data_IF_019499753406
#
_entry.id   IF_019499753406
#
_cell.length_a   1.000
_cell.length_b   1.000
_cell.length_c   1.000
_cell.angle_alpha   90.00
_cell.angle_beta   90.00
_cell.angle_gamma   90.00
#
_symmetry.space_group_name_H-M   'P 1'
#
loop_
_entity.id
_entity.type
_entity.pdbx_description
1 polymer ?
#
# COMPACT_ATOMS: atom_id res chain seq x y z
N UNK A 1 8.94 -31.97 -33.47
CA UNK A 1 8.14 -30.43 -33.82
C UNK A 1 6.44 -30.58 -34.18
N UNK A 2 5.97 -31.41 -33.34
CA UNK A 2 4.25 -31.89 -33.50
C UNK A 2 3.84 -32.69 -32.49
N UNK A 3 4.59 -32.68 -31.30
CA UNK A 3 3.94 -32.85 -29.83
C UNK A 3 3.75 -32.61 -29.19
N UNK A 4 4.09 -31.43 -29.51
CA UNK A 4 4.01 -30.00 -27.89
C UNK A 4 2.87 -28.96 -27.90
N UNK A 5 1.75 -29.20 -28.65
CA UNK A 5 0.74 -28.50 -29.07
C UNK A 5 -0.09 -28.39 -28.56
N UNK A 6 -0.12 -29.92 -28.39
CA UNK A 6 -1.79 -30.57 -27.72
C UNK A 6 -1.65 -30.55 -26.81
N UNK A 7 -1.25 -29.78 -25.27
CA UNK A 7 -0.83 -29.48 -23.83
C UNK A 7 -1.37 -28.42 -23.05
N UNK A 8 -1.87 -27.39 -24.21
CA UNK A 8 -2.23 -26.08 -23.32
C UNK A 8 -3.50 -25.91 -23.31
N UNK A 9 -4.65 -26.93 -23.84
CA UNK A 9 -5.65 -26.52 -24.17
C UNK A 9 -6.74 -26.74 -22.84
N UNK A 10 -6.40 -26.63 -21.42
CA UNK A 10 -7.19 -27.38 -20.61
C UNK A 10 -6.59 -26.86 -18.89
N UNK A 11 -6.46 -25.24 -18.95
CA UNK A 11 -6.52 -24.71 -17.76
C UNK A 11 -7.42 -23.35 -17.93
N UNK A 12 -8.63 -23.19 -18.71
CA UNK A 12 -9.11 -21.86 -18.40
C UNK A 12 -10.84 -22.21 -18.32
N UNK A 13 -10.93 -23.40 -17.70
CA UNK A 13 -11.72 -23.99 -17.24
C UNK A 13 -12.29 -23.91 -15.42
N UNK A 14 -11.60 -23.50 -14.68
CA UNK A 14 -11.80 -23.10 -13.47
C UNK A 14 -11.54 -21.86 -12.73
N UNK A 15 -11.86 -20.92 -13.81
CA UNK A 15 -12.30 -19.45 -12.99
C UNK A 15 -13.45 -19.25 -13.45
N UNK A 16 -14.08 -19.26 -14.56
CA UNK A 16 -15.89 -19.38 -14.70
C UNK A 16 -16.81 -19.60 -14.07
N UNK A 17 -16.68 -20.50 -12.76
CA UNK A 17 -17.47 -20.95 -11.80
C UNK A 17 -17.45 -20.19 -10.42
N UNK A 18 -17.86 -18.98 -10.16
CA UNK A 18 -18.50 -18.45 -9.42
C UNK A 18 -19.93 -17.07 -9.30
N UNK A 19 -19.99 -17.20 -10.81
CA UNK A 19 -21.07 -16.26 -11.58
C UNK A 19 -22.88 -17.05 -12.01
N UNK A 20 -22.60 -18.35 -11.84
CA UNK A 20 -24.12 -18.43 -11.95
C UNK A 20 -24.50 -19.41 -10.87
N UNK A 21 -24.92 -19.22 -10.21
CA UNK A 21 -26.25 -20.12 -8.79
C UNK A 21 -27.59 -18.65 -8.98
N UNK A 22 -28.32 -18.33 -9.99
CA UNK A 22 -29.30 -17.89 -9.38
C UNK A 22 -30.24 -18.98 -10.91
N UNK A 23 -31.16 -20.19 -10.21
CA UNK A 23 -32.47 -20.47 -11.14
C UNK A 23 -32.77 -21.69 -10.43
N UNK A 24 -34.16 -22.11 -9.96
CA UNK A 24 -35.19 -22.56 -9.60
C UNK A 24 -35.29 -23.01 -8.47
N UNK A 25 -36.59 -22.46 -7.66
CA UNK A 25 -37.54 -23.30 -6.52
C UNK A 25 -38.63 -23.64 -7.19
N UNK A 26 -38.95 -25.04 -7.26
CA UNK A 26 -40.00 -25.63 -6.77
C UNK A 26 -39.97 -27.11 -6.40
N UNK A 27 -41.25 -27.28 -5.79
CA UNK A 27 -41.22 -27.86 -4.48
C UNK A 27 -41.92 -28.85 -3.90
N UNK A 28 -40.93 -29.06 -2.89
CA UNK A 28 -41.49 -30.43 -2.03
C UNK A 28 -42.42 -30.52 -1.26
N UNK A 29 -43.51 -31.72 -1.27
CA UNK A 29 -44.82 -32.12 -0.87
C UNK A 29 -44.64 -32.24 0.41
N UNK A 30 -45.39 -31.91 1.58
CA UNK A 30 -45.89 -32.39 2.74
C UNK A 30 -46.81 -33.79 3.23
N UNK A 31 -45.71 -35.26 3.56
CA UNK A 31 -46.72 -35.99 3.46
C UNK A 31 -46.53 -36.18 5.10
N UNK A 32 -47.44 -36.64 5.75
CA UNK A 32 -48.20 -36.33 6.99
C UNK A 32 -46.87 -37.45 7.70
N UNK A 33 -47.10 -36.78 8.96
CA UNK A 33 -46.37 -37.83 10.14
C UNK A 33 -47.31 -38.95 10.71
N UNK A 34 -46.61 -39.83 11.14
CA UNK A 34 -47.05 -40.60 12.70
C UNK A 34 -46.19 -41.36 13.12
N UNK A 35 -46.05 -41.58 14.80
CA UNK A 35 -45.12 -41.72 15.49
C UNK A 35 -44.48 -42.78 15.61
N UNK A 36 -43.18 -43.14 16.69
CA UNK A 36 -42.82 -43.73 17.78
C UNK A 36 -41.90 -44.05 17.55
N UNK A 37 -40.98 -44.03 19.38
CA UNK A 37 -39.78 -44.50 19.82
C UNK A 37 -39.06 -45.73 19.31
N UNK A 38 -37.88 -45.39 19.90
CA UNK A 38 -36.92 -46.06 20.13
C UNK A 38 -35.51 -45.67 20.20
N UNK A 39 -34.64 -45.81 21.42
CA UNK A 39 -33.24 -45.42 21.61
C UNK A 39 -32.31 -46.37 21.49
N UNK A 40 -31.43 -46.70 20.89
CA UNK A 40 -30.06 -47.13 21.27
C UNK A 40 -28.79 -46.77 20.28
N UNK A 41 -27.89 -46.70 21.57
CA UNK A 41 -26.15 -45.87 21.34
C UNK A 41 -25.72 -46.44 19.99
N UNK A 42 -25.01 -45.59 18.94
CA UNK A 42 -23.43 -46.37 18.79
C UNK A 42 -22.95 -45.37 17.51
N UNK A 43 -21.76 -44.97 17.86
CA UNK A 43 -20.85 -44.88 17.05
C UNK A 43 -20.65 -43.57 15.75
N UNK A 44 -19.60 -42.81 15.99
CA UNK A 44 -18.36 -42.22 15.22
C UNK A 44 -18.61 -42.11 13.78
N UNK A 45 -18.55 -40.52 13.27
CA UNK A 45 -18.13 -40.35 11.60
C UNK A 45 -17.90 -38.79 12.05
N UNK A 46 -17.14 -38.73 11.12
CA UNK A 46 -15.71 -37.35 11.34
C UNK A 46 -16.79 -35.91 10.75
N UNK A 47 -16.89 -35.11 11.68
CA UNK A 47 -17.45 -34.23 11.24
C UNK A 47 -16.31 -33.42 9.78
N UNK A 48 -16.27 -33.84 8.45
CA UNK A 48 -15.69 -32.77 7.56
C UNK A 48 -16.60 -31.74 7.43
N UNK A 49 -15.41 -30.84 8.63
CA UNK A 49 -16.57 -29.28 8.04
C UNK A 49 -15.76 -28.36 6.69
N UNK A 50 -17.11 -28.83 5.17
CA UNK A 50 -16.64 -28.02 4.66
C UNK A 50 -17.55 -26.96 4.43
N UNK A 51 -16.07 -25.60 5.25
CA UNK A 51 -16.74 -24.43 5.34
C UNK A 51 -16.89 -23.57 3.75
N UNK A 52 -17.91 -23.90 3.39
CA UNK A 52 -18.59 -22.67 2.05
C UNK A 52 -19.11 -21.52 2.71
N UNK A 53 -18.29 -20.60 2.73
CA UNK A 53 -18.52 -19.19 3.15
C UNK A 53 -20.02 -18.38 3.00
N UNK A 54 -20.58 -18.66 3.21
CA UNK A 54 -21.68 -17.89 3.34
C UNK A 54 -21.38 -16.53 3.12
N UNK A 55 -21.40 -15.71 2.73
CA UNK A 55 -20.67 -13.87 2.79
C UNK A 55 -22.18 -13.29 3.22
N UNK A 56 -22.54 -12.78 3.81
CA UNK A 56 -23.53 -12.25 4.76
C UNK A 56 -23.79 -11.15 3.49
N UNK A 57 -25.19 -11.25 3.56
CA UNK A 57 -26.20 -9.90 2.92
C UNK A 57 -25.60 -8.27 3.53
N UNK A 58 -25.22 -8.25 4.79
CA UNK A 58 -24.74 -6.98 5.10
C UNK A 58 -23.49 -6.72 4.73
N UNK A 59 -22.74 -8.10 4.95
CA UNK A 59 -21.06 -7.83 4.11
C UNK A 59 -21.30 -7.60 2.56
N UNK A 60 -22.28 -7.95 2.39
CA UNK A 60 -22.10 -7.17 0.50
C UNK A 60 -22.35 -5.97 0.48
N UNK A 61 -23.33 -5.78 1.28
CA UNK A 61 -24.22 -4.44 1.75
C UNK A 61 -23.08 -2.83 2.06
N UNK A 62 -22.27 -3.66 3.05
CA UNK A 62 -21.07 -2.87 3.67
C UNK A 62 -20.32 -2.78 2.49
N UNK A 63 -19.61 -3.64 1.72
CA UNK A 63 -18.91 -3.96 0.67
C UNK A 63 -19.10 -2.50 -0.60
N UNK A 64 -20.60 -2.46 -0.87
CA UNK A 64 -21.07 -1.85 -1.87
C UNK A 64 -21.57 -0.23 -0.93
N UNK A 65 -21.57 -0.18 -0.01
CA UNK A 65 -21.40 1.15 0.72
C UNK A 65 -19.99 2.16 0.09
N UNK A 66 -18.77 1.50 0.79
CA UNK A 66 -17.91 1.25 1.05
C UNK A 66 -16.90 2.52 -0.02
N UNK A 67 -16.25 3.61 -0.38
CA UNK A 67 -15.41 4.36 -1.49
C UNK A 67 -14.78 3.57 -2.14
N UNK A 68 -14.49 2.23 -2.09
CA UNK A 68 -14.02 1.19 -2.93
C UNK A 68 -15.08 0.92 -3.77
N UNK A 69 -16.34 0.49 -3.23
CA UNK A 69 -17.97 -0.19 -3.92
C UNK A 69 -18.72 0.94 -4.57
N UNK A 70 -18.58 2.36 -4.47
CA UNK A 70 -19.04 3.52 -4.86
C UNK A 70 -18.26 3.86 -6.51
N UNK A 71 -16.82 3.59 -6.30
CA UNK A 71 -15.57 3.68 -7.30
C UNK A 71 -16.00 2.93 -8.56
N UNK A 72 -16.09 1.43 -8.09
CA UNK A 72 -16.85 0.68 -8.92
C UNK A 72 -18.04 0.75 -9.43
N UNK A 73 -18.97 1.16 -8.76
CA UNK A 73 -20.52 1.21 -9.45
C UNK A 73 -20.68 2.38 -10.48
N UNK A 74 -19.67 3.80 -10.21
CA UNK A 74 -19.40 4.82 -10.98
C UNK A 74 -19.13 4.54 -12.67
N UNK A 75 -18.33 3.21 -12.80
CA UNK A 75 -17.93 3.04 -14.16
C UNK A 75 -16.65 3.82 -14.08
N UNK A 76 -16.49 3.38 -16.08
CA UNK A 76 -14.89 3.69 -16.92
C UNK A 76 -15.29 5.56 -16.75
N UNK A 77 -13.76 6.08 -16.52
CA UNK A 77 -13.96 7.55 -16.56
C UNK A 77 -12.94 7.90 -15.48
N UNK A 78 -12.93 9.32 -15.10
CA UNK A 78 -12.47 9.79 -14.33
C UNK A 78 -13.12 9.63 -12.90
N UNK A 79 -12.77 9.18 -11.88
CA UNK A 79 -13.54 9.21 -10.57
C UNK A 79 -12.28 10.18 -9.65
N UNK A 80 -13.48 11.30 -9.25
CA UNK A 80 -12.92 12.75 -8.22
C UNK A 80 -13.13 11.75 -6.77
N UNK A 81 -12.56 11.98 -5.80
CA UNK A 81 -13.22 12.22 -4.54
C UNK A 81 -11.88 13.34 -3.82
N UNK A 82 -12.23 13.32 -2.55
CA UNK A 82 -11.22 14.56 -1.64
C UNK A 82 -11.69 14.51 -0.29
N UNK A 83 -10.49 14.24 0.29
CA UNK A 83 -10.22 14.07 1.68
C UNK A 83 -9.31 15.46 2.59
N UNK A 84 -9.51 14.95 3.75
CA UNK A 84 -8.74 16.25 4.65
C UNK A 84 -7.24 15.76 4.77
N UNK A 85 -6.46 16.18 4.63
CA UNK A 85 -4.99 16.32 4.77
C UNK A 85 -4.35 16.95 6.27
N UNK A 86 -3.49 16.84 6.31
CA UNK A 86 -2.00 17.54 7.39
C UNK A 86 -2.07 18.84 7.14
N UNK A 87 -2.61 19.72 8.07
CA UNK A 87 -2.67 20.86 8.10
C UNK A 87 -1.84 21.78 7.32
N UNK A 88 -0.22 21.44 7.47
CA UNK A 88 0.79 21.80 6.91
C UNK A 88 1.07 21.42 5.28
N UNK A 89 0.32 20.05 5.11
CA UNK A 89 0.60 19.93 3.17
C UNK A 89 -0.51 20.95 2.58
N UNK A 90 0.98 21.33 1.81
CA UNK A 90 0.52 22.41 0.64
C UNK A 90 0.33 21.82 -0.81
N UNK A 91 0.00 22.28 -1.52
CA UNK A 91 -0.09 21.95 -3.27
C UNK A 91 -0.43 23.01 -4.30
N UNK A 92 0.57 23.25 -5.56
CA UNK A 92 0.32 23.72 -6.57
C UNK A 92 -0.66 23.50 -7.37
N UNK A 93 -1.29 24.01 -8.80
CA UNK A 93 -1.94 23.92 -9.53
C UNK A 93 -1.45 23.03 -10.54
N UNK A 94 -0.18 22.64 -10.56
CA UNK A 94 0.73 21.48 -11.34
C UNK A 94 0.90 19.90 -10.43
N UNK A 95 0.09 19.58 -9.54
CA UNK A 95 0.37 18.96 -9.06
C UNK A 95 1.50 18.57 -8.29
N UNK A 96 2.47 19.71 -7.81
CA UNK A 96 3.12 19.77 -7.15
C UNK A 96 2.75 19.54 -5.44
N UNK A 97 2.92 18.77 -4.25
CA UNK A 97 2.74 18.79 -3.05
C UNK A 97 4.34 19.08 -2.39
N UNK A 98 3.53 19.90 -1.38
CA UNK A 98 4.96 20.34 -0.27
C UNK A 98 4.03 19.78 0.80
N UNK A 99 5.45 19.27 1.70
CA UNK A 99 4.66 19.45 3.35
C UNK A 99 6.35 19.78 3.77
N UNK A 100 6.31 20.98 4.17
CA UNK A 100 7.93 21.73 4.82
C UNK A 100 7.81 21.23 6.38
N UNK A 101 9.00 20.81 6.58
CA UNK A 101 9.24 20.04 8.16
C UNK A 101 9.97 20.67 9.40
N UNK A 102 9.28 19.81 10.45
CA UNK A 102 10.15 20.08 11.85
C UNK A 102 11.65 19.90 11.97
N UNK A 103 11.87 18.83 11.10
CA UNK A 103 12.82 18.26 11.41
C UNK A 103 14.15 17.67 10.03
N UNK A 104 13.45 17.97 8.86
CA UNK A 104 14.49 17.22 7.45
C UNK A 104 14.07 18.03 6.01
N UNK A 105 13.61 19.47 5.96
CA UNK A 105 13.80 19.94 4.52
C UNK A 105 12.59 19.73 3.75
N UNK A 106 12.24 20.45 2.80
CA UNK A 106 11.25 20.54 2.03
C UNK A 106 10.98 19.39 1.34
N UNK A 107 9.75 18.34 1.45
CA UNK A 107 9.16 17.31 0.43
C UNK A 107 8.31 17.54 -0.43
N UNK A 108 8.98 17.85 -1.64
CA UNK A 108 8.71 18.08 -3.12
C UNK A 108 7.84 16.93 -3.50
N UNK A 109 6.56 16.64 -3.76
CA UNK A 109 5.91 15.50 -4.84
C UNK A 109 5.48 16.11 -5.88
N UNK A 110 6.11 15.54 -7.25
CA UNK A 110 4.72 15.41 -8.30
C UNK A 110 4.03 13.98 -8.24
N UNK A 111 2.48 14.60 -8.41
CA UNK A 111 1.62 13.36 -8.80
C UNK A 111 1.65 13.67 -10.27
N UNK A 112 2.28 13.88 -11.03
CA UNK A 112 2.62 14.19 -12.61
C UNK A 112 4.02 13.47 -13.15
N UNK A 113 3.69 12.40 -13.81
CA UNK A 113 5.23 11.65 -14.10
C UNK A 113 5.74 11.81 -15.22
N UNK A 114 5.37 13.31 -15.56
CA UNK A 114 5.89 14.18 -16.05
C UNK A 114 6.41 14.93 -15.06
N UNK A 115 7.72 14.85 -14.58
CA UNK A 115 8.47 15.95 -13.45
C UNK A 115 8.36 17.49 -14.26
N UNK A 116 7.22 17.99 -13.91
CA UNK A 116 7.43 19.34 -13.35
C UNK A 116 8.63 20.31 -13.07
N UNK A 117 9.06 21.38 -13.41
CA UNK A 117 10.35 21.89 -12.57
C UNK A 117 9.64 22.68 -11.42
N UNK A 118 10.09 21.81 -10.18
CA UNK A 118 9.54 22.80 -8.95
C UNK A 118 9.75 23.90 -8.79
N UNK A 119 10.78 24.65 -9.49
CA UNK A 119 11.08 25.79 -9.88
C UNK A 119 10.02 26.49 -10.57
N UNK A 120 9.33 25.95 -11.68
CA UNK A 120 8.34 26.10 -11.86
C UNK A 120 6.65 26.09 -11.18
N UNK A 121 6.42 26.67 -10.14
CA UNK A 121 5.56 25.80 -9.16
C UNK A 121 4.52 27.21 -9.26
N UNK A 122 3.04 27.19 -9.47
CA UNK A 122 2.17 28.12 -9.42
C UNK A 122 1.54 28.65 -7.48
N UNK A 123 0.77 29.22 -7.26
CA UNK A 123 0.91 29.01 -5.77
C UNK A 123 0.31 28.15 -5.01
N UNK A 124 1.14 27.89 -3.96
CA UNK A 124 0.83 27.00 -2.54
C UNK A 124 -0.59 27.23 -2.08
N UNK A 125 -1.32 26.46 -1.81
CA UNK A 125 -3.04 26.57 -1.54
C UNK A 125 -2.66 25.51 -0.31
N UNK A 126 -3.52 25.15 0.47
CA UNK A 126 -3.80 24.53 1.63
C UNK A 126 -5.45 24.35 1.34
N UNK A 127 -5.52 22.92 1.54
CA UNK A 127 -7.19 22.43 1.12
C UNK A 127 -7.30 21.21 1.32
N UNK A 128 -8.10 20.18 0.99
CA UNK A 128 -8.75 18.76 0.82
C UNK A 128 -7.61 18.39 -0.19
N UNK A 129 -7.04 17.49 -0.37
CA UNK A 129 -6.55 16.49 -1.06
C UNK A 129 -7.87 16.19 -2.01
N UNK A 130 -7.38 16.24 -3.52
CA UNK A 130 -8.40 15.68 -4.67
C UNK A 130 -7.26 14.68 -5.33
N UNK A 131 -8.35 13.51 -5.19
CA UNK A 131 -7.46 12.23 -6.00
C UNK A 131 -8.43 12.13 -6.88
N UNK A 132 -7.80 11.90 -8.49
CA UNK A 132 -8.42 11.64 -9.63
C UNK A 132 -7.66 10.22 -10.10
N UNK A 133 -8.98 9.35 -9.88
CA UNK A 133 -8.81 8.30 -10.62
C UNK A 133 -9.11 7.85 -11.89
N UNK A 134 -8.23 7.58 -12.62
CA UNK A 134 -9.15 6.90 -14.12
C UNK A 134 -9.23 5.19 -14.12
N UNK A 135 -10.46 4.81 -14.49
CA UNK A 135 -10.85 3.91 -14.42
C UNK A 135 -11.27 3.48 -15.77
N UNK A 136 -10.65 2.04 -15.92
CA UNK A 136 -10.83 1.40 -17.73
C UNK A 136 -11.16 0.01 -17.31
N UNK A 137 -12.80 -0.84 -18.09
CA UNK A 137 -12.64 -1.87 -17.68
C UNK A 137 -12.96 -2.17 -16.26
N UNK A 138 -13.26 -1.37 -15.60
CA UNK A 138 -13.45 -1.71 -13.73
C UNK A 138 -12.11 -1.60 -12.91
N UNK A 139 -10.99 -1.50 -13.80
CA UNK A 139 -9.54 -1.31 -13.33
C UNK A 139 -9.14 0.20 -12.93
N UNK A 140 -8.63 0.77 -11.76
CA UNK A 140 -7.93 1.88 -11.69
C UNK A 140 -6.43 1.80 -12.60
N UNK A 141 -6.41 2.31 -13.67
CA UNK A 141 -5.40 2.43 -14.41
C UNK A 141 -4.19 3.53 -14.22
N UNK A 142 -4.50 4.78 -13.57
CA UNK A 142 -3.73 6.02 -12.85
C UNK A 142 -4.45 6.26 -12.00
N UNK A 143 -3.88 6.97 -11.29
CA UNK A 143 -4.18 7.73 -9.82
C UNK A 143 -3.55 9.13 -10.18
N UNK A 144 -4.37 10.70 -10.10
CA UNK A 144 -2.77 11.76 -9.58
C UNK A 144 -4.07 12.65 -8.48
N UNK A 145 -3.09 12.92 -7.72
CA UNK A 145 -3.34 13.49 -6.11
C UNK A 145 -2.86 15.12 -5.87
N UNK A 146 -3.86 15.93 -5.98
CA UNK A 146 -3.31 17.04 -5.45
C UNK A 146 -4.12 18.21 -4.58
N UNK A 147 -3.99 19.09 -3.95
CA UNK A 147 -4.90 20.16 -3.48
C UNK A 147 -5.92 21.56 -4.60
N UNK A 148 -4.91 21.54 -5.29
CA UNK A 148 -5.54 22.94 -6.43
C UNK A 148 -5.89 21.89 -7.71
N UNK A 149 -6.57 21.24 -8.20
CA UNK A 149 -7.65 20.66 -9.13
C UNK A 149 -7.48 21.70 -10.17
N UNK A 150 -7.69 22.92 -10.88
CA UNK A 150 -7.75 23.77 -11.41
C UNK A 150 -7.13 23.12 -12.91
N UNK A 151 -6.20 22.74 -12.86
CA UNK A 151 -6.15 22.44 -14.36
C UNK A 151 -6.11 20.71 -14.89
N UNK A 152 -6.95 19.97 -14.05
CA UNK A 152 -6.77 18.60 -13.72
C UNK A 152 -7.82 17.63 -14.36
N UNK A 153 -8.92 18.66 -15.11
CA UNK A 153 -9.90 18.11 -15.54
C UNK A 153 -10.25 17.49 -16.97
N UNK A 154 -8.84 17.38 -18.02
CA UNK A 154 -8.69 16.76 -19.19
C UNK A 154 -8.95 15.68 -18.80
N UNK A 155 -10.42 15.03 -19.08
CA UNK A 155 -11.03 13.67 -19.29
C UNK A 155 -12.36 13.16 -19.63
N UNK A 156 -13.34 12.81 -19.30
CA UNK A 156 -14.64 11.91 -19.09
C UNK A 156 -14.68 12.03 -17.63
N UNK A 157 -15.54 12.50 -16.75
CA UNK A 157 -15.66 12.54 -15.57
C UNK A 157 -16.65 11.90 -15.10
N UNK A 158 -16.66 10.19 -15.08
CA UNK A 158 -17.90 9.82 -14.93
C UNK A 158 -18.24 9.76 -13.15
N UNK A 159 -17.58 10.29 -12.18
CA UNK A 159 -18.44 10.26 -11.18
C UNK A 159 -17.41 11.27 -10.55
N UNK A 160 -18.23 12.32 -9.70
CA UNK A 160 -17.44 13.15 -7.99
C UNK A 160 -18.00 12.22 -7.41
N UNK A 161 -17.27 12.14 -6.38
CA UNK A 161 -17.71 11.60 -5.24
C UNK A 161 -17.93 12.25 -3.82
N UNK A 162 -17.06 13.99 -4.10
CA UNK A 162 -17.00 14.33 -2.98
C UNK A 162 -15.97 14.35 -1.85
N UNK A 163 -16.20 14.66 -1.13
CA UNK A 163 -15.63 14.68 0.25
C UNK A 163 -16.37 12.99 0.80
N UNK A 164 -15.00 13.08 1.23
CA UNK A 164 -15.22 11.33 2.08
C UNK A 164 -14.42 11.55 3.41
N UNK A 165 -14.19 10.69 4.03
CA UNK A 165 -13.69 10.13 5.58
C UNK A 165 -12.39 10.00 5.12
N UNK A 166 -11.61 10.58 6.25
CA UNK A 166 -10.36 10.22 6.46
C UNK A 166 -10.06 8.64 6.30
N UNK A 167 -10.60 7.69 7.24
CA UNK A 167 -10.62 6.56 7.59
C UNK A 167 -10.85 6.17 6.22
N UNK A 168 -12.54 6.30 5.04
CA UNK A 168 -12.60 5.53 4.04
C UNK A 168 -11.16 5.35 2.93
N UNK A 169 -10.66 7.17 3.14
CA UNK A 169 -9.90 7.30 1.76
C UNK A 169 -8.60 6.65 2.24
N UNK A 170 -7.82 6.28 3.38
CA UNK A 170 -6.77 5.80 4.35
C UNK A 170 -6.86 3.80 3.99
N UNK A 171 -8.23 3.59 4.14
CA UNK A 171 -8.67 2.19 3.36
C UNK A 171 -8.28 1.92 2.64
N UNK A 172 -9.20 2.75 1.32
CA UNK A 172 -8.97 2.81 0.19
C UNK A 172 -7.72 2.38 -1.04
N UNK A 173 -6.73 3.46 -0.17
CA UNK A 173 -6.43 3.69 -0.64
C UNK A 173 -4.50 2.85 -0.29
N UNK A 174 -4.44 2.09 0.89
CA UNK A 174 -3.63 1.31 0.96
C UNK A 174 -3.91 -0.09 0.37
N UNK A 175 -5.74 -0.25 0.22
CA UNK A 175 -6.58 -1.50 -0.57
C UNK A 175 -5.61 -1.43 -1.28
N UNK A 176 -5.56 -0.48 -2.29
CA UNK A 176 -5.31 -0.01 -3.89
C UNK A 176 -3.30 -0.58 -3.88
N UNK A 177 -3.00 0.48 -2.78
CA UNK A 177 -1.69 0.09 -2.93
C UNK A 177 -1.04 -1.33 -2.67
N UNK A 178 -1.97 -2.10 -2.10
CA UNK A 178 -1.70 -3.34 -1.68
C UNK A 178 -1.97 -4.41 -3.00
N UNK A 179 -3.20 -4.61 -3.76
CA UNK A 179 -3.34 -5.63 -4.35
C UNK A 179 -3.45 -5.16 -6.08
N UNK A 180 -2.67 -3.70 -6.19
CA UNK A 180 -2.56 -3.66 -7.48
C UNK A 180 -1.63 -4.25 -8.19
N UNK A 181 -1.27 -4.29 -9.37
CA UNK A 181 -0.14 -5.06 -10.07
C UNK A 181 0.49 -3.97 -11.46
N UNK A 182 -0.28 -2.28 -11.33
CA UNK A 182 0.26 -1.68 -11.92
C UNK A 182 1.13 -0.59 -11.41
N UNK A 183 2.15 -0.81 -12.70
CA UNK A 183 3.59 -0.30 -12.37
C UNK A 183 3.66 1.61 -11.73
N UNK A 184 4.00 1.95 -10.90
CA UNK A 184 3.85 3.27 -10.05
C UNK A 184 2.42 3.22 -9.47
N UNK A 185 1.49 2.97 -9.75
CA UNK A 185 0.03 3.17 -8.90
C UNK A 185 -0.15 2.59 -7.63
N UNK A 186 1.06 1.76 -7.24
CA UNK A 186 1.27 1.31 -5.68
C UNK A 186 1.67 2.32 -5.30
N UNK A 187 2.78 3.44 -5.33
CA UNK A 187 3.48 3.80 -4.80
C UNK A 187 2.80 5.59 -4.96
N UNK A 188 2.28 5.66 -6.04
CA UNK A 188 0.91 6.98 -6.38
C UNK A 188 -0.41 6.75 -4.81
N UNK A 189 -0.30 5.63 -5.03
CA UNK A 189 -1.83 5.22 -3.69
C UNK A 189 -0.90 4.98 -1.89
N UNK A 190 0.40 4.80 -2.20
CA UNK A 190 1.16 5.04 -0.80
C UNK A 190 0.99 6.45 -0.44
N UNK A 191 1.70 7.33 -1.33
CA UNK A 191 1.95 8.42 -1.24
C UNK A 191 0.49 9.32 -0.97
N UNK A 192 -0.82 9.38 -1.84
CA UNK A 192 -1.68 9.42 -1.05
C UNK A 192 -2.37 8.91 -0.09
N UNK A 193 -2.01 7.85 0.83
CA UNK A 193 -2.57 7.56 1.93
C UNK A 193 -1.65 7.71 2.88
N UNK A 194 -0.63 8.36 3.06
CA UNK A 194 0.55 8.51 4.34
C UNK A 194 0.00 10.31 4.31
N UNK A 195 -0.31 11.38 3.50
CA UNK A 195 -1.03 12.40 3.71
C UNK A 195 -2.50 12.55 4.25
N UNK A 196 -2.98 10.90 4.31
CA UNK A 196 -4.33 11.01 5.18
C UNK A 196 -4.31 11.83 6.16
N UNK A 197 -4.97 13.16 7.13
CA UNK A 197 -5.17 12.98 8.55
C UNK A 197 -5.74 12.65 9.48
N UNK A 198 -4.73 12.49 10.02
CA UNK A 198 -5.09 11.40 11.72
C UNK A 198 -5.63 10.04 10.99
N UNK A 199 -4.86 9.85 9.91
CA UNK A 199 -4.69 8.43 9.30
C UNK A 199 -3.72 7.74 9.86
N UNK A 200 -4.16 6.17 10.90
CA UNK A 200 -3.14 4.56 11.21
C UNK A 200 -2.76 4.47 9.91
N UNK A 201 -2.11 4.47 9.27
CA UNK A 201 -1.45 3.93 8.15
C UNK A 201 -0.55 3.09 7.96
N UNK A 202 0.38 3.58 8.91
CA UNK A 202 1.46 2.76 9.55
C UNK A 202 1.60 1.40 9.17
N UNK A 203 0.75 0.74 10.52
CA UNK A 203 1.01 -0.77 10.45
C UNK A 203 0.61 -2.02 9.20
N UNK A 204 -0.12 -0.98 7.87
CA UNK A 204 -0.54 -1.36 6.97
C UNK A 204 0.84 -1.15 5.77
N UNK A 205 1.58 0.24 5.88
CA UNK A 205 2.50 -0.18 5.48
C UNK A 205 3.82 -1.02 5.87
N UNK A 206 3.89 -1.13 7.57
CA UNK A 206 5.09 -2.01 7.97
C UNK A 206 4.71 -3.81 7.18
N UNK A 207 3.41 -4.03 7.01
CA UNK A 207 2.99 -5.26 6.42
C UNK A 207 3.18 -5.09 5.00
N UNK A 208 2.69 -3.97 4.11
CA UNK A 208 3.30 -4.08 2.46
C UNK A 208 4.88 -3.92 2.38
N UNK A 209 5.74 -3.46 3.05
CA UNK A 209 6.91 -3.43 2.96
C UNK A 209 7.49 -4.70 3.25
N UNK A 210 7.53 -5.45 4.19
CA UNK A 210 7.48 -7.29 4.45
C UNK A 210 6.86 -7.97 3.51
N UNK A 211 5.90 -7.59 2.74
CA UNK A 211 5.17 -8.86 2.21
C UNK A 211 5.73 -8.94 0.62
N UNK A 212 6.79 -10.21 0.61
CA UNK A 212 7.20 -10.68 -0.22
C UNK A 212 6.89 -10.70 -1.97
N UNK A 213 5.16 -10.57 -1.82
CA UNK A 213 4.06 -11.23 -2.56
C UNK A 213 4.09 -9.39 -3.59
N UNK A 214 4.66 -8.42 -3.18
CA UNK A 214 4.25 -7.14 -3.67
C UNK A 214 5.72 -6.78 -4.46
N UNK A 215 5.49 -5.97 -5.70
CA UNK A 215 6.40 -5.61 -6.21
C UNK A 215 7.25 -4.78 -5.33
N UNK A 216 8.89 -5.04 -5.68
CA UNK A 216 10.14 -3.73 -4.54
C UNK A 216 9.46 -2.48 -4.78
N UNK A 217 9.00 -1.80 -5.98
CA UNK A 217 8.96 -0.65 -5.96
C UNK A 217 7.96 -0.36 -4.99
N UNK A 218 6.83 -0.93 -4.70
CA UNK A 218 5.93 -0.85 -3.33
C UNK A 218 6.52 -1.48 -2.36
N UNK A 219 7.10 -2.12 -1.86
CA UNK A 219 7.80 -2.29 -0.45
C UNK A 219 8.84 -0.94 -0.39
N UNK A 220 9.87 -0.61 -1.20
CA UNK A 220 10.56 0.46 -1.37
C UNK A 220 10.00 1.86 -0.79
N UNK A 221 8.92 1.99 -1.57
CA UNK A 221 7.81 3.15 -1.19
C UNK A 221 7.39 3.08 0.19
N UNK A 222 7.01 2.20 0.71
CA UNK A 222 6.49 2.14 2.08
C UNK A 222 7.74 2.01 3.21
N UNK A 223 9.30 1.60 2.68
CA UNK A 223 9.81 1.64 3.37
C UNK A 223 10.25 3.07 3.41
N UNK A 224 10.49 4.07 2.42
CA UNK A 224 10.70 5.48 2.47
C UNK A 224 9.47 6.15 3.31
N UNK A 225 8.77 6.12 3.12
CA UNK A 225 7.54 6.72 3.90
C UNK A 225 6.91 6.54 5.27
N UNK A 226 7.58 5.07 5.75
CA UNK A 226 8.00 4.92 6.82
C UNK A 226 8.90 5.69 7.30
N UNK A 227 10.36 5.85 6.76
CA UNK A 227 11.41 6.18 7.39
C UNK A 227 10.97 7.77 7.74
N UNK A 228 10.52 8.51 7.02
CA UNK A 228 9.69 9.84 6.95
C UNK A 228 9.08 10.35 7.98
N UNK A 229 8.31 9.51 8.24
CA UNK A 229 6.62 10.20 8.67
C UNK A 229 6.00 9.03 9.70
N UNK A 230 6.41 8.01 9.86
CA UNK A 230 6.17 7.17 10.96
C UNK A 230 6.86 7.30 12.19
N UNK A 231 7.41 8.17 12.55
CA UNK A 231 8.29 8.97 13.84
C UNK A 231 9.03 7.64 14.79
N UNK A 232 8.32 7.52 15.62
CA UNK A 232 9.51 6.70 17.01
C UNK A 232 9.17 5.03 16.47
N UNK A 233 8.04 4.71 15.22
CA UNK A 233 8.19 3.68 15.32
C UNK A 233 8.66 3.23 13.45
N UNK A 234 9.72 4.05 13.44
CA UNK A 234 10.25 4.06 11.91
C UNK A 234 11.03 3.30 11.98
N UNK A 235 12.59 3.85 12.72
CA UNK A 235 13.65 3.05 12.98
C UNK A 235 13.96 1.58 13.45
N UNK A 236 12.89 1.49 14.76
CA UNK A 236 13.04 -0.09 15.07
C UNK A 236 12.29 -1.32 14.06
N UNK A 237 11.63 -0.85 13.13
CA UNK A 237 10.91 -1.58 11.89
C UNK A 237 11.63 -1.86 10.72
N UNK A 238 12.54 -0.11 10.22
CA UNK A 238 13.24 -0.40 9.48
C UNK A 238 14.90 -1.47 9.23
N UNK A 239 14.90 -1.34 11.06
CA UNK A 239 16.05 -1.85 11.60
C UNK A 239 15.84 -3.27 11.06
N UNK A 240 14.51 -3.74 11.63
CA UNK A 240 14.28 -5.09 11.46
C UNK A 240 14.08 -5.67 10.11
N UNK A 241 13.70 -4.66 8.99
CA UNK A 241 13.33 -4.89 7.53
C UNK A 241 14.93 -5.18 7.27
N UNK A 242 16.04 -4.37 7.19
CA UNK A 242 17.23 -4.52 7.51
C UNK A 242 18.39 -5.82 7.77
N UNK A 243 17.67 -6.40 8.41
CA UNK A 243 18.05 -7.86 8.93
C UNK A 243 17.57 -9.05 9.05
N UNK A 244 16.63 -8.84 7.97
CA UNK A 244 15.29 -9.95 7.47
C UNK A 244 16.33 -10.82 6.23
N UNK A 245 15.41 -12.08 6.29
CA UNK A 245 16.35 -12.56 5.31
C UNK A 245 15.16 -12.45 3.88
N UNK A 246 15.22 -11.53 3.83
CA UNK A 246 14.90 -11.35 2.44
C UNK A 246 15.70 -10.67 1.20
N UNK A 247 14.96 -9.73 0.63
CA UNK A 247 15.61 -9.38 -1.22
C UNK A 247 16.86 -7.92 -0.34
N UNK A 248 17.82 -7.99 -1.39
CA UNK A 248 19.25 -7.75 -1.03
C UNK A 248 18.74 -5.86 -1.57
N UNK A 249 17.55 -5.37 -2.40
CA UNK A 249 17.25 -4.18 -2.67
C UNK A 249 16.35 -3.69 -1.40
N UNK A 250 15.64 -4.29 -0.81
CA UNK A 250 14.36 -4.35 0.16
C UNK A 250 15.61 -3.61 1.64
N UNK A 251 16.64 -4.66 1.47
CA UNK A 251 17.19 -4.29 3.10
C UNK A 251 17.75 -3.20 2.27
N UNK A 252 18.64 -2.95 1.36
CA UNK A 252 19.54 -1.75 1.03
C UNK A 252 18.36 -0.62 1.32
N UNK A 253 16.87 -0.94 0.56
CA UNK A 253 15.73 0.18 0.91
C UNK A 253 15.93 0.47 2.10
N UNK A 254 15.70 -0.22 3.18
CA UNK A 254 15.70 0.13 4.63
C UNK A 254 16.70 0.67 5.28
N UNK A 255 17.49 0.72 4.74
CA UNK A 255 19.09 0.95 5.25
C UNK A 255 18.93 2.89 5.06
N UNK A 256 18.74 3.03 3.49
CA UNK A 256 19.08 4.02 2.92
C UNK A 256 17.34 5.20 3.81
N UNK A 257 16.12 4.59 4.04
CA UNK A 257 15.38 5.11 4.98
C UNK A 257 16.18 4.87 6.41
N UNK A 258 16.48 3.92 6.64
CA UNK A 258 17.33 4.48 7.91
C UNK A 258 18.24 5.86 8.15
N UNK A 259 19.43 5.98 6.89
CA UNK A 259 19.98 6.94 6.99
C UNK A 259 19.20 8.72 6.38
N UNK A 260 18.06 8.33 6.69
CA UNK A 260 17.02 9.51 6.71
C UNK A 260 16.46 10.28 7.88
N UNK A 261 16.79 9.27 8.87
CA UNK A 261 16.51 9.38 10.16
C UNK A 261 17.22 10.68 10.78
N UNK A 262 16.49 11.17 11.68
CA UNK A 262 17.48 11.92 12.79
C UNK A 262 18.37 11.49 12.97
N UNK A 263 19.79 12.59 13.09
CA UNK A 263 21.25 11.66 13.51
C UNK A 263 21.25 10.91 14.41
N UNK A 264 20.70 11.41 15.46
CA UNK A 264 20.50 10.46 16.91
C UNK A 264 20.15 9.25 16.86
N UNK A 265 18.72 8.94 15.88
CA UNK A 265 18.81 7.84 15.47
C UNK A 265 19.17 6.79 14.58
N UNK A 266 20.02 7.50 13.53
CA UNK A 266 20.47 7.04 12.63
C UNK A 266 22.17 6.50 12.43
N UNK A 267 22.81 7.64 13.27
CA UNK A 267 24.40 7.40 13.43
C UNK A 267 24.43 5.85 14.49
N UNK A 268 23.91 5.97 15.55
CA UNK A 268 23.91 4.66 16.23
C UNK A 268 23.22 3.00 15.63
N UNK A 269 22.06 3.55 14.45
CA UNK A 269 21.92 2.53 14.36
C UNK A 269 22.49 2.23 12.89
N UNK A 270 23.37 2.49 12.11
CA UNK A 270 24.17 2.72 10.73
C UNK A 270 25.12 1.69 11.01
N UNK A 271 25.63 2.50 12.53
CA UNK A 271 27.18 1.55 13.46
C UNK A 271 26.59 0.48 13.32
N UNK A 272 25.93 0.30 14.40
CA UNK A 272 25.33 -1.10 14.67
C UNK A 272 25.27 -1.91 13.52
N UNK A 273 24.74 -1.74 12.31
CA UNK A 273 24.47 -2.57 11.03
C UNK A 273 25.86 -2.84 10.34
N UNK A 274 26.53 -2.21 10.04
CA UNK A 274 27.64 -1.96 9.82
C UNK A 274 28.63 -2.65 10.37
N UNK A 275 29.13 -2.96 12.17
CA UNK A 275 29.73 -3.89 12.65
C UNK A 275 28.92 -5.37 13.00
N UNK A 276 27.85 -5.47 12.97
CA UNK A 276 27.14 -6.97 13.34
C UNK A 276 26.42 -7.04 12.48
N UNK A 277 25.26 -6.70 11.09
CA UNK A 277 24.96 -7.34 10.04
C UNK A 277 25.30 -8.55 9.83
N UNK A 278 24.74 -9.79 9.98
CA UNK A 278 24.92 -11.03 8.98
C UNK A 278 25.38 -10.53 7.51
N UNK A 279 24.32 -9.55 7.02
CA UNK A 279 23.83 -9.52 5.44
C UNK A 279 25.33 -8.14 4.79
N UNK A 280 25.92 -9.17 3.89
CA UNK A 280 27.12 -8.37 3.61
C UNK A 280 26.86 -6.78 3.15
N UNK A 281 25.53 -7.05 2.30
CA UNK A 281 25.69 -5.92 1.36
C UNK A 281 24.51 -4.66 2.52
N UNK A 282 23.72 -4.58 3.24
CA UNK A 282 23.48 -4.30 4.16
C UNK A 282 24.56 -3.57 5.69
N UNK A 283 26.10 -4.54 5.51
CA UNK A 283 27.33 -3.35 6.56
C UNK A 283 27.69 -2.83 5.42
N UNK A 284 27.76 -2.92 4.02
CA UNK A 284 27.84 -2.22 2.65
C UNK A 284 27.46 -0.88 2.99
N UNK A 285 26.22 -0.82 2.80
CA UNK A 285 25.36 0.24 2.35
C UNK A 285 24.95 0.77 3.62
N UNK A 286 25.29 0.15 5.17
CA UNK A 286 25.26 1.19 6.58
C UNK A 286 26.63 1.73 6.35
N UNK A 287 27.86 1.52 6.05
CA UNK A 287 28.81 2.02 6.03
C UNK A 287 28.61 3.46 4.57
N UNK A 288 28.12 2.76 3.87
CA UNK A 288 28.60 4.31 3.23
C UNK A 288 27.48 5.17 3.22
N UNK A 289 25.91 4.92 3.90
CA UNK A 289 24.87 5.83 4.53
C UNK A 289 25.80 6.84 5.60
N UNK A 290 26.41 6.20 6.61
CA UNK A 290 27.39 6.73 7.76
C UNK A 290 28.30 7.68 7.01
N UNK A 291 29.25 7.49 6.15
CA UNK A 291 30.13 8.05 5.70
C UNK A 291 29.39 9.40 5.07
N UNK A 292 28.03 10.00 5.10
CA UNK A 292 27.09 11.24 4.44
C UNK A 292 27.19 12.12 5.28
N UNK A 293 27.54 11.56 7.00
CA UNK A 293 27.31 12.56 8.11
C UNK A 293 28.57 12.74 8.80
N UNK A 294 28.59 14.34 8.87
CA UNK A 294 29.81 15.01 9.64
C UNK A 294 29.96 14.78 10.81
N UNK A 295 29.94 13.85 11.81
CA UNK A 295 29.72 13.65 12.94
C UNK A 295 31.41 13.17 13.14
N UNK A 296 31.84 13.54 14.21
CA UNK A 296 33.08 12.93 14.73
C UNK A 296 33.12 11.51 15.26
N UNK A 297 32.18 11.31 15.78
CA UNK A 297 31.97 9.67 15.94
C UNK A 297 32.02 8.69 14.69
N UNK A 298 31.76 9.48 13.91
CA UNK A 298 31.75 8.15 12.33
C UNK A 298 33.06 8.45 11.51
N UNK A 299 33.77 9.28 12.18
CA UNK A 299 35.32 9.07 12.17
C UNK A 299 35.52 8.43 13.36
N UNK A 300 36.02 8.64 14.62
CA UNK A 300 36.00 7.49 15.09
C UNK A 300 35.91 6.12 14.74
N UNK A 301 35.18 6.02 14.67
CA UNK A 301 34.16 4.71 14.18
C UNK A 301 35.00 4.17 12.97
N UNK A 302 35.16 4.46 11.69
CA UNK A 302 35.78 4.35 10.33
C UNK A 302 37.56 4.35 10.82
N UNK A 303 38.27 4.82 11.71
CA UNK A 303 39.27 4.96 12.26
C UNK A 303 39.48 3.66 12.98
N UNK A 304 39.03 3.27 13.99
CA UNK A 304 38.88 2.15 14.16
C UNK A 304 39.01 0.51 13.73
N UNK A 305 37.41 1.10 12.77
CA UNK A 305 37.23 0.07 12.05
C UNK A 305 38.62 -0.40 10.83
N UNK A 306 39.08 0.45 10.47
CA UNK A 306 40.43 0.82 9.42
C UNK A 306 42.06 0.11 10.08
N UNK A 307 42.04 0.33 11.38
CA UNK A 307 42.70 0.18 12.51
C UNK A 307 42.53 -1.63 12.73
N UNK A 308 41.80 -2.27 12.51
CA UNK A 308 41.44 -3.43 12.81
C UNK A 308 41.40 -3.64 14.05
N UNK A 309 40.86 -3.15 14.84
CA UNK A 309 40.88 -3.21 16.57
C UNK A 309 38.92 -3.76 16.41
#
# INVERSE_FOLDING_TARGET
>A
MRALVAALGASLAAVLAVVLVVTLVAPSRSVTGDASAEEVRGESRAASATSTGAITTETVARQAGSLAGRIRAAGDGHIIFRYDTWPDVTGDENGNLNRGNQFHGEFNFSSSRRGGDLRDHGEWTTGPMTAVLSLRQGLVTRMKIGIDETRWHDGDVAADLGQVSTGEAARYLLQLASTTTRDGLGEDAIVAAVFVRDGDVWDELFRIARDTSRPDEVRSSALFWIGQEAGDRATPELVGVAEDEGDSDIRESAVFALSQRPESEAIPSLTRLARTSRHADVRKSALFWLAQHDDPKVIDFFEELLAGD
#
